data_IF_185459414278
#
_entry.id   IF_185459414278
#
_cell.length_a   1.000
_cell.length_b   1.000
_cell.length_c   1.000
_cell.angle_alpha   90.00
_cell.angle_beta   90.00
_cell.angle_gamma   90.00
#
_symmetry.space_group_name_H-M   'P 1'
#
loop_
_entity.id
_entity.type
_entity.pdbx_description
1 polymer ?
#
# COMPACT_ATOMS: atom_id res chain seq x y z
N UNK A 1 -3.71 12.08 22.90
CA UNK A 1 -3.35 13.16 21.04
C UNK A 1 -2.69 11.83 20.52
N UNK A 2 -3.32 10.61 19.83
CA UNK A 2 -2.64 9.30 18.92
C UNK A 2 -2.95 9.41 17.76
N UNK A 3 -4.19 10.17 17.48
CA UNK A 3 -4.50 10.43 15.56
C UNK A 3 -3.39 10.65 14.56
N UNK A 4 -2.53 11.58 15.03
CA UNK A 4 -1.91 11.95 13.73
C UNK A 4 -0.80 11.43 13.60
N UNK A 5 0.05 10.77 14.65
CA UNK A 5 1.47 9.97 14.37
C UNK A 5 0.84 8.71 12.93
N UNK A 6 -0.48 8.00 13.06
CA UNK A 6 -0.89 6.33 12.25
C UNK A 6 -1.26 7.07 11.05
N UNK A 7 -1.80 8.27 10.68
CA UNK A 7 -1.77 8.52 9.75
C UNK A 7 -0.98 9.45 8.82
N UNK A 8 -0.18 10.04 9.44
CA UNK A 8 0.99 10.63 9.19
C UNK A 8 1.92 9.14 9.03
N UNK A 9 2.08 7.97 9.30
CA UNK A 9 2.60 6.94 8.69
C UNK A 9 2.00 6.27 7.40
N UNK A 10 1.04 6.12 6.99
CA UNK A 10 0.68 6.07 6.08
C UNK A 10 0.97 7.02 4.29
N UNK A 11 0.70 8.00 4.94
CA UNK A 11 1.09 9.44 4.01
C UNK A 11 2.55 9.50 3.76
N UNK A 12 3.07 8.80 4.60
CA UNK A 12 4.89 8.58 4.46
C UNK A 12 5.38 7.81 3.71
N UNK A 13 4.61 6.12 3.98
CA UNK A 13 4.74 5.44 2.92
C UNK A 13 4.35 5.43 1.85
N UNK A 14 2.94 6.18 1.51
CA UNK A 14 2.58 6.22 0.11
C UNK A 14 3.23 6.74 -0.85
N UNK A 15 3.99 8.32 -0.14
CA UNK A 15 5.33 9.32 -0.78
C UNK A 15 6.01 8.54 -1.56
N UNK A 16 6.67 7.57 -0.38
CA UNK A 16 7.70 6.56 -0.67
C UNK A 16 7.64 5.90 -1.96
N UNK A 17 6.24 5.26 -1.79
CA UNK A 17 6.05 4.36 -3.12
C UNK A 17 6.08 4.85 -4.50
N UNK A 18 5.56 6.65 -4.64
CA UNK A 18 5.45 7.56 -5.53
C UNK A 18 6.71 7.67 -5.76
N UNK A 19 7.76 7.92 -4.97
CA UNK A 19 9.09 8.11 -5.35
C UNK A 19 9.74 7.26 -5.38
N UNK A 20 9.46 5.86 -5.58
CA UNK A 20 9.62 3.85 -6.47
C UNK A 20 9.18 4.14 -7.31
N UNK A 21 7.95 5.05 -7.76
CA UNK A 21 7.26 4.45 -9.29
C UNK A 21 7.68 5.68 -10.36
N UNK A 22 8.30 6.46 -9.87
CA UNK A 22 8.64 7.74 -10.45
C UNK A 22 10.48 7.39 -10.80
N UNK A 23 10.76 6.92 -9.58
CA UNK A 23 12.11 5.82 -9.94
C UNK A 23 11.93 5.19 -11.38
N UNK A 24 11.11 4.33 -10.96
CA UNK A 24 11.05 3.07 -12.16
C UNK A 24 10.67 3.80 -13.92
N UNK A 25 9.72 5.05 -13.67
CA UNK A 25 9.60 5.57 -15.00
C UNK A 25 10.98 6.11 -15.89
N UNK A 26 11.75 6.97 -14.72
CA UNK A 26 13.03 7.34 -14.91
C UNK A 26 14.14 6.24 -15.91
N UNK A 27 13.93 4.98 -15.41
CA UNK A 27 14.42 3.89 -15.46
C UNK A 27 14.55 3.12 -16.88
N UNK A 28 13.12 3.28 -16.80
CA UNK A 28 12.28 3.02 -18.77
C UNK A 28 12.77 4.00 -18.87
N UNK A 29 12.68 5.24 -19.38
CA UNK A 29 13.36 6.20 -20.26
C UNK A 29 14.52 6.06 -20.13
N UNK A 30 15.55 5.63 -19.51
CA UNK A 30 17.05 5.41 -19.77
C UNK A 30 17.31 4.48 -20.20
N UNK A 31 16.53 3.70 -20.66
CA UNK A 31 16.85 2.09 -21.27
C UNK A 31 17.76 1.49 -20.06
N UNK A 32 17.51 1.47 -19.45
CA UNK A 32 18.06 1.01 -18.08
C UNK A 32 18.15 -1.03 -18.43
N UNK A 33 19.02 -1.62 -17.70
CA UNK A 33 18.54 -3.14 -17.61
C UNK A 33 17.16 -3.85 -17.34
N UNK A 34 17.13 -4.72 -18.35
CA UNK A 34 15.87 -5.06 -17.69
C UNK A 34 15.66 -6.19 -16.13
N UNK A 35 16.47 -6.48 -15.90
CA UNK A 35 16.70 -7.07 -14.34
C UNK A 35 16.25 -5.79 -13.07
N UNK A 36 17.49 -4.88 -13.58
CA UNK A 36 17.05 -3.68 -12.78
C UNK A 36 15.56 -3.30 -12.70
N UNK A 37 15.11 -3.30 -13.60
CA UNK A 37 13.67 -2.47 -13.83
C UNK A 37 13.07 -3.15 -12.77
N UNK A 38 12.63 -4.95 -12.96
CA UNK A 38 12.02 -5.75 -12.69
C UNK A 38 12.27 -6.05 -11.32
N UNK A 39 13.58 -5.87 -10.26
CA UNK A 39 13.87 -5.87 -9.04
C UNK A 39 13.61 -4.46 -8.52
N UNK A 40 13.07 -3.15 -9.06
CA UNK A 40 12.61 -2.35 -8.51
C UNK A 40 11.10 -2.28 -8.16
N UNK A 41 10.15 -2.98 -9.30
CA UNK A 41 8.99 -3.03 -9.49
C UNK A 41 8.56 -4.13 -8.39
N UNK A 42 9.43 -5.28 -7.92
CA UNK A 42 9.14 -6.17 -7.17
C UNK A 42 9.53 -5.32 -5.69
N UNK A 43 9.87 -4.20 -5.66
CA UNK A 43 10.41 -3.81 -4.37
C UNK A 43 8.98 -2.32 -4.28
N UNK A 44 8.70 -1.91 -5.38
CA UNK A 44 7.67 -1.23 -5.20
C UNK A 44 6.18 -2.16 -5.30
N UNK A 45 6.07 -3.28 -4.90
CA UNK A 45 4.97 -3.95 -4.84
C UNK A 45 4.97 -4.47 -3.79
N UNK A 46 5.93 -4.66 -3.16
CA UNK A 46 6.88 -5.22 -1.63
C UNK A 46 5.99 -4.24 -0.42
N UNK A 47 5.86 -2.74 -0.88
CA UNK A 47 5.71 -1.85 -0.48
C UNK A 47 4.55 -1.37 -0.65
N UNK A 48 3.69 -1.60 -1.54
CA UNK A 48 2.16 -1.46 -1.58
C UNK A 48 1.67 -2.30 -0.96
N UNK A 49 2.37 -3.67 -0.89
CA UNK A 49 1.13 -4.61 -0.22
C UNK A 49 1.34 -4.18 1.49
N UNK A 50 2.68 -4.04 1.80
CA UNK A 50 2.58 -3.31 3.13
C UNK A 50 1.72 -2.45 3.89
N UNK A 51 1.55 -1.29 2.80
CA UNK A 51 0.48 -0.24 3.08
C UNK A 51 -0.30 -0.41 3.17
N UNK A 52 -1.35 -1.91 2.33
CA UNK A 52 -2.65 -2.26 2.09
C UNK A 52 -2.94 -2.88 3.49
N UNK A 53 -1.43 -3.80 3.91
CA UNK A 53 -2.34 -4.24 5.46
C UNK A 53 -1.93 -3.43 5.99
N UNK A 54 -1.33 -2.36 6.69
CA UNK A 54 -1.09 -0.98 6.95
C UNK A 54 -2.84 -0.15 7.42
N UNK A 55 -3.11 -0.09 5.81
CA UNK A 55 -4.63 0.28 5.68
C UNK A 55 -5.59 -0.76 6.55
N UNK A 56 -5.57 -1.61 6.10
CA UNK A 56 -6.56 -2.34 6.74
C UNK A 56 -6.54 -2.80 8.32
N UNK A 57 -5.45 -2.64 8.90
CA UNK A 57 -4.89 -2.16 10.33
C UNK A 57 -5.33 -1.20 10.98
N UNK A 58 -5.67 -0.38 10.54
CA UNK A 58 -5.33 1.40 10.76
C UNK A 58 -7.23 1.45 10.63
N UNK A 59 -8.00 0.72 10.29
CA UNK A 59 -9.56 0.78 10.34
C UNK A 59 -9.78 1.20 11.36
N UNK A 60 -9.18 1.43 12.97
CA UNK A 60 -9.72 1.49 13.66
C UNK A 60 -10.24 3.26 13.87
N UNK A 61 -9.87 3.96 13.09
CA UNK A 61 -10.39 5.59 13.51
C UNK A 61 -10.62 6.21 12.36
N UNK A 62 -10.90 6.04 10.87
CA UNK A 62 -11.77 6.64 10.32
C UNK A 62 -12.85 6.05 9.40
N UNK A 63 -12.59 4.67 9.03
CA UNK A 63 -13.25 4.01 8.06
C UNK A 63 -14.70 3.43 8.50
N UNK A 64 -14.56 2.79 9.80
CA UNK A 64 -15.97 2.32 10.55
C UNK A 64 -16.53 3.13 11.59
N UNK A 65 -16.26 4.64 11.67
CA UNK A 65 -16.99 5.36 12.58
C UNK A 65 -18.70 5.38 12.62
N UNK A 66 -19.20 4.81 11.65
CA UNK A 66 -20.41 5.09 11.16
C UNK A 66 -21.20 3.75 10.87
N UNK A 67 -20.11 2.72 10.75
CA UNK A 67 -21.10 1.58 9.90
C UNK A 67 -21.59 0.51 10.92
N UNK A 68 -22.68 -0.16 10.86
CA UNK A 68 -24.25 -1.04 11.00
C UNK A 68 -23.17 -2.41 11.27
N UNK A 69 -22.44 -3.04 10.70
CA UNK A 69 -21.68 -4.07 10.98
C UNK A 69 -20.10 -3.87 10.55
N UNK A 70 -19.61 -3.60 11.48
CA UNK A 70 -17.99 -3.61 11.40
C UNK A 70 -17.04 -4.57 10.79
N UNK A 71 -17.57 -5.74 11.20
CA UNK A 71 -17.20 -7.37 11.56
C UNK A 71 -16.97 -7.65 9.63
N UNK A 72 -18.45 -7.52 9.36
CA UNK A 72 -18.54 -7.75 7.62
C UNK A 72 -17.95 -6.65 6.52
N UNK A 73 -17.79 -5.54 7.35
CA UNK A 73 -16.65 -4.91 6.46
C UNK A 73 -15.63 -5.26 6.45
N UNK A 74 -14.84 -5.98 7.52
CA UNK A 74 -13.62 -6.20 7.76
C UNK A 74 -13.45 -7.29 7.05
N UNK A 75 -14.33 -8.09 6.60
CA UNK A 75 -13.92 -9.87 6.21
C UNK A 75 -14.17 -9.58 4.32
N UNK A 76 -15.21 -8.27 4.23
CA UNK A 76 -15.06 -7.80 2.87
C UNK A 76 -13.65 -6.92 2.56
N UNK A 77 -13.20 -6.47 2.96
CA UNK A 77 -11.85 -5.94 2.34
C UNK A 77 -10.91 -6.98 2.61
N UNK A 78 -10.78 -7.64 4.10
CA UNK A 78 -9.52 -8.71 3.67
C UNK A 78 -10.05 -9.39 2.50
N UNK A 79 -10.66 -9.76 1.95
CA UNK A 79 -11.57 -10.47 0.61
C UNK A 79 -10.91 -9.86 -0.36
N UNK A 80 -10.97 -8.34 -0.65
CA UNK A 80 -10.32 -7.40 -1.71
C UNK A 80 -8.89 -7.55 -1.98
N UNK A 81 -8.08 -7.34 -0.25
CA UNK A 81 -6.51 -7.08 -0.68
C UNK A 81 -6.20 -8.27 -0.21
N UNK A 82 -6.95 -9.86 -0.90
CA UNK A 82 -6.36 -10.55 -0.70
C UNK A 82 -5.68 -11.25 -2.36
N UNK A 83 -6.20 -10.03 -3.03
CA UNK A 83 -5.72 -9.91 -4.68
C UNK A 83 -4.49 -9.39 -4.69
N UNK A 84 -4.30 -8.37 -3.83
CA UNK A 84 -2.92 -7.61 -3.41
C UNK A 84 -2.07 -8.25 -2.94
N UNK A 85 -2.31 -9.69 -2.86
CA UNK A 85 -1.06 -10.60 -2.46
C UNK A 85 -1.34 -11.56 -3.48
N UNK A 86 -1.96 -12.08 -4.56
CA UNK A 86 -1.85 -13.00 -5.54
C UNK A 86 -0.77 -12.85 -6.53
N UNK A 87 0.17 -12.50 -6.07
CA UNK A 87 1.27 -12.70 -7.55
C UNK A 87 2.19 -13.68 -6.72
N UNK A 88 2.17 -14.94 -6.44
CA UNK A 88 3.12 -15.88 -6.52
C UNK A 88 2.15 -17.00 -7.02
#
# INVERSE_FOLDING_TARGET
MVKQEKQSNIQSQLHRIIGQLQGLEKMIKEKRDCEEIIIQLMAARAALEKLGVLILHDESSHCFINQKNPQKKLQHLEKITANLFKLT
#
